data_IF_811732299894
#
_entry.id   IF_811732299894
#
_cell.length_a   1.000
_cell.length_b   1.000
_cell.length_c   1.000
_cell.angle_alpha   90.00
_cell.angle_beta   90.00
_cell.angle_gamma   90.00
#
_symmetry.space_group_name_H-M   'P 1'
#
loop_
_entity.id
_entity.type
_entity.pdbx_description
1 polymer ?
#
# COMPACT_ATOMS: atom_id res chain seq x y z
N UNK A 1 4.94 1.22 23.51
CA UNK A 1 4.27 1.23 22.03
C UNK A 1 4.98 1.97 21.22
N UNK A 2 4.85 3.00 21.06
CA UNK A 2 5.66 4.30 20.26
C UNK A 2 6.99 3.64 19.47
N UNK A 3 7.92 2.54 19.96
CA UNK A 3 8.89 1.97 19.14
C UNK A 3 8.49 0.85 17.93
N UNK A 4 7.57 0.24 18.62
CA UNK A 4 6.95 -0.63 17.47
C UNK A 4 6.47 -0.13 16.44
N UNK A 5 6.06 0.47 16.25
CA UNK A 5 5.11 1.54 15.03
C UNK A 5 6.17 2.06 14.21
N UNK A 6 7.44 2.54 14.77
CA UNK A 6 8.48 3.63 14.12
C UNK A 6 9.36 2.07 13.68
N UNK A 7 9.38 1.24 14.12
CA UNK A 7 10.12 -0.28 13.97
C UNK A 7 9.02 -0.59 12.48
N UNK A 8 8.68 -0.61 12.53
CA UNK A 8 7.68 -0.80 11.63
C UNK A 8 6.88 0.03 10.12
N UNK A 9 6.94 1.40 10.36
CA UNK A 9 7.17 2.03 9.65
C UNK A 9 7.48 2.09 8.22
N UNK A 10 9.33 2.12 9.16
CA UNK A 10 10.38 2.50 8.08
C UNK A 10 10.26 1.15 7.24
N UNK A 11 10.29 0.46 7.39
CA UNK A 11 10.63 -0.93 6.55
C UNK A 11 9.16 -0.94 5.68
N UNK A 12 8.19 -0.47 5.70
CA UNK A 12 6.62 -0.39 5.29
C UNK A 12 6.78 0.36 4.22
N UNK A 13 7.23 1.57 4.59
CA UNK A 13 7.53 2.83 3.05
C UNK A 13 8.61 2.40 2.49
N UNK A 14 10.06 1.71 2.83
CA UNK A 14 10.63 1.48 1.64
C UNK A 14 10.22 0.80 0.97
N UNK A 15 9.73 -0.51 1.05
CA UNK A 15 9.10 -1.69 -0.19
C UNK A 15 8.02 -1.00 -0.60
N UNK A 16 7.21 0.12 -0.12
CA UNK A 16 6.13 1.20 -0.73
C UNK A 16 6.32 1.30 -2.58
N UNK A 17 5.89 1.35 -3.17
CA UNK A 17 6.04 2.36 -4.51
C UNK A 17 5.51 3.62 -4.30
N UNK A 18 5.85 4.21 -3.36
CA UNK A 18 5.73 5.44 -2.88
C UNK A 18 6.97 6.38 -2.75
N UNK A 19 8.12 6.19 -2.20
CA UNK A 19 9.07 6.92 -2.58
C UNK A 19 10.38 6.58 -3.43
N UNK A 20 10.01 5.41 -3.94
CA UNK A 20 11.16 4.64 -4.95
C UNK A 20 10.22 4.07 -6.03
N UNK A 21 10.58 4.21 -7.31
CA UNK A 21 10.00 3.45 -8.52
C UNK A 21 10.07 1.84 -8.02
N UNK A 22 8.64 0.93 -8.15
CA UNK A 22 8.85 -0.16 -8.67
C UNK A 22 9.70 -0.97 -9.03
N UNK A 23 10.09 -0.17 -10.79
CA UNK A 23 11.08 -0.55 -11.35
C UNK A 23 12.60 -0.61 -11.13
N UNK A 24 12.92 0.01 -10.20
CA UNK A 24 14.29 -0.29 -9.24
C UNK A 24 14.53 -1.10 -8.22
N UNK A 25 13.28 -1.78 -7.91
CA UNK A 25 13.05 -2.98 -7.08
C UNK A 25 13.57 -4.10 -7.69
N UNK A 26 14.52 -5.14 -7.18
CA UNK A 26 14.95 -6.67 -7.62
C UNK A 26 13.64 -7.22 -7.57
N UNK A 27 13.71 -8.08 -7.76
CA UNK A 27 12.50 -9.18 -8.71
C UNK A 27 11.39 -9.38 -6.95
N UNK A 28 12.48 -10.00 -5.96
CA UNK A 28 11.35 -10.39 -4.76
C UNK A 28 10.60 -9.00 -4.01
N UNK A 29 11.57 -7.78 -3.92
CA UNK A 29 11.05 -6.95 -3.27
C UNK A 29 9.57 -6.00 -4.17
N UNK A 30 10.07 -6.42 -5.83
CA UNK A 30 8.62 -5.75 -6.56
C UNK A 30 7.57 -6.58 -5.88
N UNK A 31 7.53 -7.69 -6.15
CA UNK A 31 6.10 -8.81 -5.56
C UNK A 31 5.76 -8.70 -4.22
N UNK A 32 6.55 -7.67 -2.82
CA UNK A 32 6.47 -7.49 -1.99
C UNK A 32 5.66 -6.05 -2.17
N UNK A 33 6.12 -5.23 -2.78
CA UNK A 33 5.27 -4.08 -3.27
C UNK A 33 4.05 -3.99 -3.58
N UNK A 34 3.60 -5.10 -4.63
CA UNK A 34 2.21 -5.25 -5.09
C UNK A 34 1.07 -5.36 -4.13
N UNK A 35 1.50 -5.97 -3.05
CA UNK A 35 0.55 -6.48 -1.57
C UNK A 35 0.65 -5.57 -0.69
N UNK A 36 1.96 -4.68 -0.79
CA UNK A 36 1.99 -3.80 0.28
C UNK A 36 0.78 -2.33 0.44
N UNK A 37 0.20 -1.89 1.50
CA UNK A 37 -1.31 -1.44 1.57
C UNK A 37 -0.58 0.05 1.36
N UNK A 38 0.41 0.74 1.48
CA UNK A 38 0.86 1.92 1.46
C UNK A 38 1.08 2.05 -0.53
N UNK A 39 1.18 1.18 -1.29
CA UNK A 39 1.59 1.15 -2.29
C UNK A 39 -0.01 1.13 -3.35
N UNK A 40 -1.10 0.26 -2.65
CA UNK A 40 -2.34 0.78 -3.64
C UNK A 40 -2.76 1.92 -2.93
N UNK A 41 -2.25 2.65 -1.91
CA UNK A 41 -3.05 3.48 -1.45
C UNK A 41 -2.05 4.47 -2.34
N UNK A 42 -0.88 5.09 -2.77
CA UNK A 42 -0.20 5.69 -3.28
C UNK A 42 -0.29 5.49 -5.22
N UNK A 43 -1.04 4.57 -5.24
CA UNK A 43 -1.82 4.16 -6.91
C UNK A 43 -3.02 5.27 -6.96
N UNK A 44 -3.56 4.90 -5.81
CA UNK A 44 -4.90 5.79 -5.92
C UNK A 44 -4.96 7.29 -5.99
N UNK A 45 -3.87 7.83 -4.84
CA UNK A 45 -3.94 9.12 -4.79
C UNK A 45 -3.39 9.58 -5.56
N UNK A 46 -2.53 9.42 -6.68
CA UNK A 46 -1.39 9.36 -7.59
C UNK A 46 -2.54 9.37 -9.23
N UNK A 47 -3.53 8.50 -9.05
CA UNK A 47 -4.56 8.69 -10.03
C UNK A 47 -5.81 9.61 -9.96
N UNK A 48 -5.86 9.57 -8.68
CA UNK A 48 -6.62 11.14 -8.52
C UNK A 48 -6.35 12.25 -8.56
N UNK A 49 -5.27 12.40 -7.93
CA UNK A 49 -4.49 14.10 -8.34
C UNK A 49 -4.03 14.20 -9.84
N UNK A 50 -3.35 12.97 -10.11
CA UNK A 50 -2.31 13.58 -11.65
C UNK A 50 -3.55 12.58 -13.10
N UNK A 51 -4.01 11.93 -12.87
CA UNK A 51 -4.53 11.36 -13.60
C UNK A 51 -3.88 9.48 -14.25
N UNK A 52 -4.90 9.32 -15.05
CA UNK A 52 -4.51 7.91 -15.75
C UNK A 52 -3.09 7.98 -16.27
N UNK A 53 -2.74 8.85 -16.93
CA UNK A 53 -1.24 8.93 -17.71
C UNK A 53 -0.76 9.95 -17.33
N UNK A 54 0.33 9.92 -16.81
CA UNK A 54 1.38 11.26 -16.60
C UNK A 54 3.01 10.66 -16.82
N UNK A 55 4.23 11.37 -16.35
CA UNK A 55 5.21 11.15 -16.40
C UNK A 55 5.78 11.96 -15.16
N UNK A 56 6.77 11.49 -14.52
CA UNK A 56 7.47 12.01 -13.38
C UNK A 56 8.68 11.50 -12.96
N UNK A 57 9.89 12.56 -13.14
CA UNK A 57 11.48 12.01 -12.98
C UNK A 57 11.34 10.97 -13.76
N UNK A 58 11.34 11.12 -15.27
CA UNK A 58 12.01 10.12 -15.95
C UNK A 58 10.97 8.66 -16.04
N UNK A 59 10.25 8.48 -15.13
CA UNK A 59 8.81 7.57 -15.02
C UNK A 59 7.71 7.71 -15.93
N UNK A 60 7.19 6.79 -17.05
CA UNK A 60 6.05 7.25 -17.21
C UNK A 60 4.63 5.84 -16.50
N UNK A 61 3.91 6.19 -16.00
CA UNK A 61 3.24 6.05 -14.95
C UNK A 61 1.31 5.90 -15.93
N UNK A 62 0.98 4.51 -16.47
CA UNK A 62 -0.29 4.15 -16.52
C UNK A 62 -1.31 3.69 -15.93
N UNK A 63 -1.92 3.97 -15.34
CA UNK A 63 -3.13 3.36 -14.64
C UNK A 63 -4.59 3.43 -15.26
N UNK A 64 -5.19 1.73 -15.26
CA UNK A 64 -6.52 1.68 -15.75
C UNK A 64 -7.15 1.79 -14.34
N UNK A 65 -8.83 1.89 -14.65
CA UNK A 65 -9.79 1.80 -13.55
C UNK A 65 -9.68 0.47 -12.90
N UNK A 66 -9.33 -0.51 -13.59
CA UNK A 66 -9.18 -1.60 -12.73
C UNK A 66 -8.35 -1.81 -12.31
N UNK A 67 -6.99 -1.21 -12.54
CA UNK A 67 -5.67 -1.06 -11.54
C UNK A 67 -5.75 -0.25 -10.44
N UNK A 68 -7.28 0.68 -10.25
CA UNK A 68 -7.46 1.48 -9.08
C UNK A 68 -8.60 0.48 -8.66
N UNK A 69 -9.38 -0.01 -9.35
CA UNK A 69 -10.21 -0.97 -8.74
C UNK A 69 -9.22 -1.90 -7.83
N UNK A 70 -8.60 -2.97 -8.32
CA UNK A 70 -7.98 -3.88 -7.45
C UNK A 70 -7.48 -3.18 -6.13
N UNK A 71 -6.63 -1.92 -6.47
CA UNK A 71 -6.21 -1.36 -5.72
C UNK A 71 -6.98 -1.07 -4.00
N UNK A 72 -8.22 -0.54 -4.42
CA UNK A 72 -9.16 -0.19 -3.48
C UNK A 72 -9.83 -1.46 -3.06
N UNK A 73 -9.97 -2.50 -4.07
CA UNK A 73 -10.30 -3.99 -3.14
C UNK A 73 -9.01 -4.10 -2.30
N UNK A 74 -7.95 -4.25 -2.10
CA UNK A 74 -7.05 -4.83 -1.76
C UNK A 74 -6.38 -3.77 -0.43
N UNK A 75 -6.91 -2.23 -0.70
CA UNK A 75 -6.82 -1.81 0.39
C UNK A 75 -8.11 -2.07 1.45
N UNK A 76 -9.38 -2.30 1.27
CA UNK A 76 -10.85 -2.47 1.63
C UNK A 76 -10.62 -3.84 2.76
N UNK A 77 -10.14 -5.11 1.60
CA UNK A 77 -9.99 -6.45 2.62
C UNK A 77 -8.63 -6.19 3.49
N UNK A 78 -7.41 -5.56 3.33
CA UNK A 78 -6.63 -5.00 4.40
C UNK A 78 -7.66 -4.32 5.79
N UNK A 79 -8.14 -3.52 5.47
CA UNK A 79 -8.83 -2.34 6.38
C UNK A 79 -10.14 -3.84 7.42
N UNK A 80 -10.50 -4.74 6.51
CA UNK A 80 -11.87 -5.46 7.54
C UNK A 80 -11.19 -6.72 8.01
N UNK A 81 -9.83 -7.08 7.17
CA UNK A 81 -8.65 -7.83 7.94
C UNK A 81 -8.34 -7.51 9.26
N UNK A 82 -7.81 -6.41 9.40
CA UNK A 82 -7.07 -5.68 10.47
C UNK A 82 -8.48 -5.34 11.49
N UNK A 83 -9.90 -4.90 10.87
CA UNK A 83 -10.84 -4.85 11.97
C UNK A 83 -11.46 -6.03 12.38
N UNK A 84 -11.37 -7.31 11.63
CA UNK A 84 -11.41 -8.43 12.21
C UNK A 84 -10.53 -9.23 13.20
N UNK A 85 -9.11 -8.55 13.11
CA UNK A 85 -8.19 -8.87 14.14
C UNK A 85 -8.62 -8.14 15.32
N UNK A 86 -8.37 -6.82 15.19
CA UNK A 86 -9.17 -6.35 16.25
C UNK A 86 -9.93 -6.46 16.97
N UNK A 87 -11.33 -6.58 16.74
CA UNK A 87 -12.57 -6.90 17.04
C UNK A 87 -12.28 -8.06 18.01
N UNK A 88 -11.68 -9.67 17.39
CA UNK A 88 -11.39 -10.52 17.82
C UNK A 88 -10.61 -10.60 18.94
N UNK A 89 -9.64 -9.76 19.13
CA UNK A 89 -8.87 -9.68 20.00
C UNK A 89 -9.52 -9.02 21.41
N UNK A 90 -10.41 -8.25 20.90
CA UNK A 90 -11.04 -7.01 22.12
C UNK A 90 -12.30 -8.41 22.67
N UNK A 91 -12.91 -9.24 21.87
CA UNK A 91 -13.68 -9.77 22.33
C UNK A 91 -13.29 -10.98 23.16
N UNK A 92 -11.56 -11.60 23.43
CA UNK A 92 -10.74 -11.93 24.06
C UNK A 92 -10.57 -11.59 25.67
N UNK A 93 -10.01 -10.56 25.52
CA UNK A 93 -9.75 -9.92 26.83
C UNK A 93 -10.83 -9.22 27.47
N UNK A 94 -11.29 -10.22 28.53
CA UNK A 94 -12.31 -9.73 29.35
C UNK A 94 -11.56 -8.43 30.64
N UNK A 95 -11.82 -7.75 30.30
CA UNK A 95 -11.79 -6.71 31.40
C UNK A 95 -12.42 -6.66 32.77
#
# INVERSE_FOLDING_TARGET
MQSILTLLSMPLFFVSNALYPVDAFPSFLKFLSMFNPLTLLANGIRYFALGDNFSVIGNHYIYTATDIGVSFLGLLFFALSMLAISLWRFNKVDV
#
